data_IF_221085044645
#
_entry.id   IF_221085044645
#
_cell.length_a   1.000
_cell.length_b   1.000
_cell.length_c   1.000
_cell.angle_alpha   90.00
_cell.angle_beta   90.00
_cell.angle_gamma   90.00
#
_symmetry.space_group_name_H-M   'P 1'
#
loop_
_entity.id
_entity.type
_entity.pdbx_description
1 polymer ?
#
# COMPACT_ATOMS: atom_id res chain seq x y z
N UNK A 1 -30.19 -16.29 44.22
CA UNK A 1 -30.42 -16.84 42.89
C UNK A 1 -30.52 -15.69 41.55
N UNK A 2 -31.16 -14.45 42.13
CA UNK A 2 -31.67 -13.92 41.41
C UNK A 2 -31.04 -12.43 41.76
N UNK A 3 -29.84 -12.18 42.02
CA UNK A 3 -29.19 -10.98 42.43
C UNK A 3 -27.83 -11.27 41.18
N UNK A 4 -27.40 -12.21 41.20
CA UNK A 4 -26.02 -12.25 40.14
C UNK A 4 -26.34 -12.38 38.37
N UNK A 5 -27.57 -12.67 38.33
CA UNK A 5 -27.86 -12.46 37.38
C UNK A 5 -28.08 -11.28 36.77
N UNK A 6 -28.73 -10.68 37.34
CA UNK A 6 -29.17 -9.21 37.36
C UNK A 6 -27.84 -8.20 36.55
N UNK A 7 -26.97 -8.18 37.75
CA UNK A 7 -25.70 -8.17 37.48
C UNK A 7 -24.63 -8.44 35.91
N UNK A 8 -24.89 -9.55 35.89
CA UNK A 8 -24.35 -10.11 34.61
C UNK A 8 -25.01 -9.41 33.08
N UNK A 9 -26.17 -9.22 33.43
CA UNK A 9 -26.81 -8.43 32.56
C UNK A 9 -26.38 -6.66 32.28
N UNK A 10 -26.24 -5.96 33.16
CA UNK A 10 -26.03 -4.09 33.33
C UNK A 10 -24.35 -4.62 33.09
N UNK A 11 -23.54 -5.54 33.39
CA UNK A 11 -22.13 -5.33 32.89
C UNK A 11 -22.09 -5.84 31.45
N UNK A 12 -23.39 -6.53 30.50
CA UNK A 12 -23.01 -6.62 29.15
C UNK A 12 -24.05 -5.67 28.30
N UNK A 13 -25.12 -4.73 29.04
CA UNK A 13 -25.37 -3.36 28.92
C UNK A 13 -24.67 -2.21 28.61
N UNK A 14 -23.65 -2.09 29.61
CA UNK A 14 -22.58 -1.02 29.66
C UNK A 14 -21.56 -0.94 28.02
N UNK A 15 -21.65 -1.84 26.86
CA UNK A 15 -20.55 -1.90 25.77
C UNK A 15 -21.34 -1.21 25.08
N UNK A 16 -23.16 -0.78 25.01
CA UNK A 16 -23.33 -0.16 24.05
C UNK A 16 -23.47 1.52 23.78
N UNK A 17 -22.89 2.40 24.64
CA UNK A 17 -22.73 3.84 25.16
C UNK A 17 -21.20 4.02 25.10
N UNK A 18 -20.14 3.87 24.50
CA UNK A 18 -19.23 4.80 24.03
C UNK A 18 -19.26 4.46 22.52
N UNK A 19 -19.06 5.40 21.75
CA UNK A 19 -18.48 5.21 19.90
C UNK A 19 -17.23 4.48 20.44
N UNK A 20 -16.78 3.46 20.09
CA UNK A 20 -15.34 3.24 19.77
C UNK A 20 -14.39 4.51 19.05
N UNK A 21 -14.24 4.90 19.69
CA UNK A 21 -12.47 5.98 19.29
C UNK A 21 -11.60 4.97 18.82
N UNK A 22 -11.34 4.50 18.17
CA UNK A 22 -10.26 3.63 17.44
C UNK A 22 -9.07 5.11 17.53
N UNK A 23 -8.50 4.72 18.95
CA UNK A 23 -7.10 4.81 19.53
C UNK A 23 -6.48 3.61 18.33
N UNK A 24 -5.77 4.53 17.05
CA UNK A 24 -4.84 3.91 16.83
C UNK A 24 -3.36 3.27 17.38
N UNK A 25 -3.44 1.93 17.90
CA UNK A 25 -1.86 1.25 18.39
C UNK A 25 -0.71 2.10 18.26
N UNK A 26 -0.13 2.27 18.84
CA UNK A 26 1.36 2.93 18.16
C UNK A 26 2.10 1.81 17.34
N UNK A 27 1.91 0.91 18.14
CA UNK A 27 2.36 -0.60 17.29
C UNK A 27 1.89 -0.80 16.46
N UNK A 28 0.76 -0.47 16.10
CA UNK A 28 -0.06 -1.21 14.31
C UNK A 28 0.70 -1.25 13.10
N UNK A 29 1.07 -1.63 12.95
CA UNK A 29 1.51 -1.53 11.12
C UNK A 29 0.94 -0.90 10.14
N UNK A 30 1.00 0.20 9.71
CA UNK A 30 0.69 1.13 8.72
C UNK A 30 1.26 1.10 7.62
N UNK A 31 0.75 1.52 6.67
CA UNK A 31 0.98 2.48 5.41
C UNK A 31 0.89 3.38 5.02
N UNK A 32 1.49 4.35 3.97
CA UNK A 32 1.19 5.46 3.32
C UNK A 32 -0.34 4.82 2.61
N UNK A 33 -1.25 5.95 2.75
CA UNK A 33 -2.57 6.62 2.04
C UNK A 33 -2.38 7.68 1.38
N UNK A 34 -2.12 7.96 0.64
CA UNK A 34 -2.38 9.24 -0.33
C UNK A 34 -1.76 8.98 -1.65
N UNK A 35 -1.97 10.63 -2.80
CA UNK A 35 -1.65 10.56 -3.92
C UNK A 35 -1.22 11.86 -4.13
N UNK A 36 -0.13 11.71 -4.53
CA UNK A 36 0.72 12.44 -4.94
C UNK A 36 0.65 12.81 -6.39
N UNK A 37 0.26 14.03 -6.47
CA UNK A 37 -0.04 14.75 -8.23
C UNK A 37 0.92 15.22 -8.43
N UNK A 38 0.57 15.46 -10.46
CA UNK A 38 1.55 16.47 -10.49
C UNK A 38 1.49 17.79 -10.43
N UNK A 39 2.49 18.96 -10.68
CA UNK A 39 2.76 19.98 -10.99
C UNK A 39 1.31 20.89 -11.33
N UNK A 40 0.62 20.10 -12.20
CA UNK A 40 -0.47 21.13 -12.74
C UNK A 40 -1.78 21.27 -11.79
N UNK A 41 -1.92 20.44 -10.69
CA UNK A 41 -2.51 20.91 -9.75
C UNK A 41 -2.58 22.01 -8.50
N UNK A 42 -3.41 21.90 -7.61
CA UNK A 42 -3.14 23.21 -6.84
C UNK A 42 -3.85 22.95 -5.46
N UNK A 43 -3.38 23.22 -4.68
CA UNK A 43 -3.98 22.88 -2.39
C UNK A 43 -5.45 22.59 -2.61
N UNK A 44 -6.20 22.61 -3.65
CA UNK A 44 -8.05 22.89 -3.92
C UNK A 44 -7.78 20.87 -4.63
N UNK A 45 -6.92 21.02 -4.90
CA UNK A 45 -7.06 19.50 -5.51
C UNK A 45 -8.08 18.47 -4.45
N UNK A 46 -8.11 18.74 -3.34
CA UNK A 46 -8.75 18.01 -2.29
C UNK A 46 -10.72 17.92 -2.59
N UNK A 47 -10.77 18.68 -3.16
CA UNK A 47 -12.27 19.56 -3.35
C UNK A 47 -12.48 19.76 -5.03
N UNK A 48 -11.61 19.55 -5.92
CA UNK A 48 -11.61 19.83 -7.42
C UNK A 48 -11.06 18.93 -7.83
N UNK A 49 -10.76 17.80 -7.35
CA UNK A 49 -10.45 16.63 -8.88
C UNK A 49 -11.43 15.64 -8.01
N UNK A 50 -11.96 15.12 -9.43
CA UNK A 50 -12.37 14.10 -9.29
C UNK A 50 -11.83 12.64 -9.93
N UNK A 51 -12.48 11.64 -9.17
CA UNK A 51 -11.12 10.87 -9.57
C UNK A 51 -11.72 9.78 -10.86
N UNK A 52 -12.92 10.20 -11.59
CA UNK A 52 -13.47 9.98 -12.83
C UNK A 52 -12.10 10.40 -14.22
N UNK A 53 -11.53 11.55 -13.30
CA UNK A 53 -10.01 12.14 -14.38
C UNK A 53 -8.82 12.00 -14.18
N UNK A 54 -8.68 11.24 -12.80
CA UNK A 54 -7.20 10.45 -12.90
C UNK A 54 -7.31 9.09 -13.92
N UNK A 55 -6.67 9.39 -15.12
CA UNK A 55 -6.63 8.00 -16.03
C UNK A 55 -5.77 7.32 -15.97
N UNK A 56 -5.99 6.06 -15.12
CA UNK A 56 -4.53 5.18 -14.72
C UNK A 56 -3.94 5.26 -13.69
N UNK A 57 -4.67 6.22 -12.88
CA UNK A 57 -4.00 5.91 -11.51
C UNK A 57 -4.97 6.32 -10.27
N UNK A 58 -4.73 4.64 -9.15
CA UNK A 58 -5.54 4.64 -8.45
C UNK A 58 -6.04 6.04 -7.52
N UNK A 59 -7.11 6.72 -7.22
CA UNK A 59 -7.89 7.34 -6.74
C UNK A 59 -7.94 7.19 -4.88
N UNK A 60 -6.72 7.57 -4.64
CA UNK A 60 -7.26 7.63 -3.20
C UNK A 60 -6.73 9.06 -2.14
N UNK A 61 -7.66 9.19 -0.99
CA UNK A 61 -7.45 10.63 -0.66
C UNK A 61 -5.99 10.81 0.86
N UNK A 62 -5.69 11.48 1.17
CA UNK A 62 -5.68 13.08 0.56
C UNK A 62 -4.36 13.07 -0.59
N UNK A 63 -4.91 13.92 -1.81
CA UNK A 63 -4.14 14.70 -2.31
C UNK A 63 -2.91 15.25 -1.90
N UNK A 64 -1.69 14.79 -2.14
CA UNK A 64 -0.69 16.03 -1.95
C UNK A 64 0.36 16.32 -3.54
N UNK A 65 0.60 17.58 -3.09
CA UNK A 65 1.00 18.63 -4.08
C UNK A 65 2.10 18.82 -3.98
N UNK A 66 3.38 19.04 -4.46
CA UNK A 66 4.60 19.52 -4.75
C UNK A 66 4.54 20.57 -5.62
N UNK A 67 5.19 22.25 -5.72
CA UNK A 67 5.26 23.08 -6.39
C UNK A 67 6.36 22.93 -7.38
N UNK A 68 7.55 22.12 -6.52
CA UNK A 68 8.66 21.90 -7.36
C UNK A 68 9.13 20.74 -8.74
N UNK A 69 7.79 19.95 -8.34
CA UNK A 69 7.76 19.34 -9.33
C UNK A 69 8.42 17.83 -8.48
N UNK A 70 9.28 17.89 -7.40
CA UNK A 70 10.11 16.78 -6.87
C UNK A 70 8.78 15.78 -5.80
N UNK A 71 8.93 15.01 -5.52
CA UNK A 71 8.35 13.89 -5.05
C UNK A 71 8.27 14.54 -3.34
N UNK A 72 7.12 13.93 -3.11
CA UNK A 72 7.52 14.89 -1.53
C UNK A 72 8.05 13.80 -0.47
N UNK A 73 8.68 14.44 0.56
CA UNK A 73 9.89 14.18 1.65
C UNK A 73 9.18 13.35 2.30
N UNK A 74 8.40 11.57 2.13
CA UNK A 74 7.48 11.06 2.87
C UNK A 74 7.98 10.31 4.48
N UNK A 75 8.84 10.79 4.39
CA UNK A 75 9.63 10.68 5.87
C UNK A 75 9.65 11.67 6.82
N UNK A 76 9.91 12.99 6.11
CA UNK A 76 9.30 14.15 7.19
C UNK A 76 7.92 14.39 7.10
N UNK A 77 7.18 14.01 6.59
CA UNK A 77 5.40 13.62 6.47
C UNK A 77 5.44 12.37 7.82
N UNK A 78 5.83 11.48 7.70
CA UNK A 78 6.03 10.68 8.79
C UNK A 78 6.41 10.93 10.21
N UNK A 79 6.77 11.76 10.29
CA UNK A 79 7.88 12.43 11.44
C UNK A 79 6.88 13.97 11.70
N UNK A 80 6.46 14.21 11.44
CA UNK A 80 6.03 15.86 11.58
C UNK A 80 4.27 15.94 11.40
N UNK A 81 3.85 15.64 10.36
CA UNK A 81 2.46 15.57 9.91
C UNK A 81 1.71 14.49 10.73
N UNK A 82 0.61 14.75 10.75
CA UNK A 82 -0.69 13.91 11.35
C UNK A 82 -0.86 12.88 10.30
N UNK A 83 -0.10 11.33 10.82
CA UNK A 83 -0.16 10.12 10.85
C UNK A 83 -1.37 9.36 10.31
N UNK A 84 -2.53 9.73 11.34
CA UNK A 84 -3.37 9.70 10.92
C UNK A 84 -4.46 9.90 9.30
N UNK A 85 -3.99 10.77 8.90
CA UNK A 85 -4.37 11.48 7.49
C UNK A 85 -4.02 11.20 6.41
N UNK A 86 -2.53 11.07 6.72
CA UNK A 86 -1.84 10.50 4.96
C UNK A 86 -1.05 8.89 5.47
N UNK A 87 -1.76 7.93 6.33
CA UNK A 87 -1.76 6.55 6.31
C UNK A 87 -3.01 5.48 6.82
N UNK A 88 -2.90 4.61 6.82
CA UNK A 88 -4.10 3.55 7.08
C UNK A 88 -3.29 2.48 7.62
N UNK A 89 -4.38 1.54 8.95
CA UNK A 89 -3.56 0.55 9.34
C UNK A 89 -3.91 -0.47 8.63
N UNK A 90 -2.79 -1.27 8.59
CA UNK A 90 -2.24 -2.66 7.73
C UNK A 90 -3.32 -3.49 8.65
N UNK A 91 -4.29 -4.21 7.48
CA UNK A 91 -5.14 -5.38 8.07
C UNK A 91 -4.01 -6.62 7.61
N UNK A 92 -4.76 -7.75 8.47
CA UNK A 92 -3.74 -9.41 8.33
C UNK A 92 -3.59 -9.33 6.72
N UNK A 93 -4.16 -9.31 6.00
CA UNK A 93 -4.05 -9.51 4.35
C UNK A 93 -3.58 -8.41 3.81
N UNK A 94 -3.66 -7.11 3.90
CA UNK A 94 -2.96 -6.05 3.53
C UNK A 94 -1.55 -5.95 3.16
N UNK A 95 -1.28 -5.09 1.88
CA UNK A 95 0.21 -5.13 1.56
C UNK A 95 0.27 -2.99 1.63
N UNK A 96 1.46 -2.98 2.21
CA UNK A 96 1.19 -1.76 1.67
C UNK A 96 1.99 -1.09 0.18
N UNK A 97 1.37 -0.72 -0.47
CA UNK A 97 1.33 -0.59 -1.60
C UNK A 97 1.62 0.75 -2.71
N UNK A 98 3.05 1.01 -3.27
CA UNK A 98 3.42 2.31 -4.03
C UNK A 98 2.92 2.05 -5.61
N UNK A 99 1.76 3.06 -6.34
CA UNK A 99 1.91 3.11 -7.70
C UNK A 99 2.28 4.46 -8.38
N UNK A 100 3.35 3.97 -9.09
CA UNK A 100 4.18 5.21 -9.37
C UNK A 100 3.73 5.21 -11.07
N UNK A 101 3.05 6.11 -11.84
CA UNK A 101 3.18 6.65 -12.90
C UNK A 101 4.63 7.38 -13.60
N UNK A 102 4.96 6.63 -14.40
CA UNK A 102 6.59 7.24 -14.88
C UNK A 102 6.42 7.23 -16.42
N UNK A 103 6.43 8.70 -16.87
CA UNK A 103 6.62 9.16 -18.41
C UNK A 103 7.96 9.82 -18.50
N UNK A 104 8.73 9.11 -19.49
CA UNK A 104 10.32 9.55 -20.32
C UNK A 104 11.15 9.89 -18.82
N UNK A 105 11.48 8.76 -17.96
CA UNK A 105 11.72 8.36 -16.98
C UNK A 105 11.58 9.23 -15.78
N UNK A 106 10.53 10.06 -16.00
CA UNK A 106 10.14 10.84 -14.21
C UNK A 106 9.03 10.62 -14.50
N UNK A 107 9.22 10.16 -12.44
CA UNK A 107 7.77 10.14 -12.10
C UNK A 107 6.85 11.12 -12.32
N UNK A 108 5.68 10.65 -12.68
CA UNK A 108 4.50 11.93 -12.77
C UNK A 108 3.40 12.09 -12.13
N UNK A 109 3.14 10.66 -11.06
CA UNK A 109 2.18 11.15 -10.07
C UNK A 109 2.46 9.85 -9.23
N UNK A 110 2.38 9.81 -7.88
CA UNK A 110 2.44 8.63 -7.26
C UNK A 110 1.40 7.85 -6.23
N UNK A 111 0.54 6.88 -5.86
CA UNK A 111 -0.21 6.79 -4.90
C UNK A 111 0.11 5.84 -4.00
N UNK A 112 -0.24 5.86 -3.09
CA UNK A 112 0.17 4.97 -2.00
C UNK A 112 -1.13 4.67 -0.80
N UNK A 113 -1.06 2.99 -0.98
CA UNK A 113 -2.36 3.01 0.02
C UNK A 113 -2.25 1.19 0.65
N UNK A 114 -2.57 0.91 1.74
CA UNK A 114 -3.00 -0.31 2.02
C UNK A 114 -3.79 -1.08 0.84
N UNK A 115 -4.03 -2.40 0.23
CA UNK A 115 -4.73 -3.13 -0.37
C UNK A 115 -4.20 -4.25 -0.52
N UNK A 116 -4.51 -5.25 -1.25
CA UNK A 116 -3.99 -6.47 -1.89
C UNK A 116 -3.84 -6.64 -3.52
N UNK A 117 -2.69 -7.33 -3.46
CA UNK A 117 -2.15 -7.03 -4.50
C UNK A 117 -1.68 -8.22 -4.97
N UNK A 118 -2.12 -9.01 -6.24
CA UNK A 118 -2.24 -10.10 -6.86
C UNK A 118 -1.69 -10.27 -8.27
N UNK A 119 -0.74 -11.15 -8.60
CA UNK A 119 -0.09 -11.46 -9.85
C UNK A 119 -1.08 -12.66 -10.69
N UNK A 120 -1.37 -12.56 -11.37
CA UNK A 120 -2.87 -13.44 -12.30
C UNK A 120 -4.21 -13.57 -11.66
N UNK A 121 -4.70 -12.83 -10.92
CA UNK A 121 -5.81 -12.89 -9.95
C UNK A 121 -5.54 -14.37 -9.33
N UNK A 122 -4.45 -14.79 -8.78
CA UNK A 122 -4.00 -16.15 -8.38
C UNK A 122 -2.90 -16.58 -7.42
N UNK A 123 -1.66 -15.19 -7.22
CA UNK A 123 -0.61 -15.48 -6.25
C UNK A 123 -0.95 -13.96 -5.45
N UNK A 124 -1.15 -14.05 -4.30
CA UNK A 124 -1.12 -13.01 -3.63
C UNK A 124 0.16 -12.37 -3.49
N UNK A 125 0.37 -11.14 -3.80
CA UNK A 125 1.79 -10.60 -3.91
C UNK A 125 2.36 -9.74 -2.34
N UNK A 126 3.04 -10.30 -1.26
CA UNK A 126 3.37 -9.99 -0.18
C UNK A 126 4.70 -8.73 -0.25
N UNK A 127 5.56 -8.91 -1.33
CA UNK A 127 6.42 -8.12 -1.61
C UNK A 127 6.95 -7.94 -2.60
N UNK A 128 7.81 -6.98 -3.80
CA UNK A 128 8.45 -6.99 -4.97
C UNK A 128 7.69 -5.66 -5.47
N UNK A 129 8.47 -5.62 -6.61
CA UNK A 129 7.62 -4.82 -7.74
C UNK A 129 7.62 -5.47 -9.25
N UNK A 130 6.38 -4.58 -9.74
CA UNK A 130 6.34 -4.87 -11.32
C UNK A 130 6.10 -3.83 -12.12
N UNK A 131 6.19 -3.85 -13.05
CA UNK A 131 6.24 -2.86 -14.02
C UNK A 131 5.37 -3.29 -15.09
N UNK A 132 4.37 -2.29 -15.82
CA UNK A 132 3.88 -2.59 -17.25
C UNK A 132 4.05 -1.50 -18.20
N UNK A 133 3.31 -1.52 -19.07
CA UNK A 133 3.53 -0.15 -19.81
C UNK A 133 2.32 -0.37 -20.38
N UNK A 134 1.70 0.72 -20.43
CA UNK A 134 0.40 1.66 -20.44
C UNK A 134 0.68 2.79 -21.28
N UNK A 135 0.03 3.09 -22.30
CA UNK A 135 -0.51 3.92 -23.49
C UNK A 135 0.95 4.91 -23.21
N UNK A 136 2.18 4.38 -23.50
CA UNK A 136 3.45 5.26 -23.75
C UNK A 136 3.98 5.44 -22.26
N UNK A 137 3.01 5.13 -21.01
CA UNK A 137 3.52 5.38 -20.11
C UNK A 137 4.24 4.01 -19.08
N UNK A 138 5.48 4.00 -18.23
CA UNK A 138 5.63 2.87 -17.21
C UNK A 138 5.21 3.00 -16.08
N UNK A 139 3.96 2.05 -15.95
CA UNK A 139 3.27 1.97 -14.95
C UNK A 139 4.89 0.87 -13.64
N UNK A 140 4.56 1.42 -12.10
CA UNK A 140 5.30 0.91 -11.35
C UNK A 140 4.30 0.49 -9.95
N UNK A 141 4.15 -0.55 -9.99
CA UNK A 141 3.36 -1.11 -8.50
C UNK A 141 3.97 -2.49 -7.60
N UNK A 142 4.64 -1.26 -6.68
CA UNK A 142 5.44 -2.34 -5.70
C UNK A 142 4.28 -2.34 -3.89
N UNK A 143 4.77 -4.02 -3.62
CA UNK A 143 4.19 -4.38 -2.45
C UNK A 143 5.09 -4.37 -1.63
N UNK A 144 4.96 -4.38 0.06
CA UNK A 144 5.83 -4.94 0.83
C UNK A 144 4.49 -4.52 2.61
N UNK A 145 5.26 -5.46 2.94
CA UNK A 145 4.44 -5.49 4.46
C UNK A 145 5.46 -4.29 5.29
N UNK A 146 4.91 -3.82 5.97
CA UNK A 146 5.16 -2.67 7.28
C UNK A 146 5.22 -3.68 8.76
N UNK A 147 6.49 -3.31 9.34
CA UNK A 147 6.45 -3.38 10.77
C UNK A 147 5.26 -2.71 11.57
N UNK A 148 5.45 -3.06 13.11
CA UNK A 148 4.52 -2.22 13.70
C UNK A 148 5.36 -0.94 14.53
N UNK A 149 4.92 0.21 14.52
CA UNK A 149 5.21 1.59 14.70
C UNK A 149 6.75 2.29 13.88
N UNK A 150 7.03 1.30 12.86
CA UNK A 150 8.30 1.98 11.89
C UNK A 150 7.55 2.43 11.18
N UNK A 151 8.27 3.35 10.18
CA UNK A 151 7.54 3.97 9.00
C UNK A 151 7.21 2.99 7.95
N UNK A 152 6.28 3.43 7.26
CA UNK A 152 5.62 2.69 6.24
C UNK A 152 6.73 1.83 5.08
N UNK A 153 6.87 0.91 5.00
CA UNK A 153 7.31 0.08 3.68
C UNK A 153 7.44 0.59 2.32
N UNK A 154 5.93 1.28 1.73
CA UNK A 154 5.95 2.15 0.74
C UNK A 154 6.22 3.57 0.78
N UNK A 155 7.47 3.58 1.52
CA UNK A 155 8.30 4.85 1.60
C UNK A 155 9.19 5.18 0.41
N UNK A 156 10.38 3.84 0.46
CA UNK A 156 11.00 3.88 -0.61
C UNK A 156 11.26 4.47 -1.71
N UNK A 157 12.15 4.62 -2.91
CA UNK A 157 12.27 5.19 -4.03
C UNK A 157 12.95 3.76 -4.67
N UNK A 158 13.41 2.79 -4.11
CA UNK A 158 14.36 1.62 -4.71
C UNK A 158 13.00 0.48 -3.88
N UNK A 159 11.89 -0.12 -3.99
CA UNK A 159 11.39 -1.07 -3.55
C UNK A 159 12.14 -2.40 -4.14
N UNK A 160 12.64 -3.03 -4.14
CA UNK A 160 13.72 -3.90 -5.33
C UNK A 160 12.64 -4.66 -6.12
N UNK A 161 13.46 -4.91 -7.24
CA UNK A 161 12.16 -5.72 -8.42
C UNK A 161 12.96 -6.92 -8.40
N UNK A 162 11.82 -7.53 -7.75
CA UNK A 162 12.16 -9.33 -7.60
C UNK A 162 11.92 -9.52 -9.39
N UNK A 163 13.29 -9.81 -10.09
CA UNK A 163 13.31 -10.67 -11.26
C UNK A 163 13.36 -11.94 -10.77
N UNK A 164 12.16 -12.55 -10.82
CA UNK A 164 11.83 -14.21 -10.38
C UNK A 164 12.36 -14.94 -11.57
N UNK A 165 13.51 -15.03 -11.55
CA UNK A 165 14.40 -15.67 -12.24
C UNK A 165 14.02 -17.28 -12.16
N UNK A 166 13.04 -17.70 -13.15
CA UNK A 166 12.45 -19.15 -13.42
C UNK A 166 13.57 -19.89 -14.01
N UNK A 167 15.07 -20.14 -12.69
CA UNK A 167 15.43 -21.07 -13.17
C UNK A 167 15.82 -22.38 -11.91
N UNK A 168 14.32 -22.73 -11.57
CA UNK A 168 15.05 -24.37 -10.98
C UNK A 168 13.87 -25.17 -11.67
N UNK A 169 13.82 -25.48 -12.89
CA UNK A 169 13.01 -26.76 -13.58
C UNK A 169 13.72 -26.73 -14.43
N UNK A 170 14.70 -26.91 -14.77
CA UNK A 170 15.46 -27.34 -16.18
C UNK A 170 16.65 -28.67 -15.73
N UNK A 171 16.57 -28.47 -14.59
CA UNK A 171 18.00 -29.53 -14.36
C UNK A 171 17.49 -30.68 -13.55
N UNK A 172 16.37 -30.65 -13.11
CA UNK A 172 16.03 -31.84 -12.78
C UNK A 172 15.50 -32.96 -13.70
N UNK A 173 15.40 -32.28 -14.92
CA UNK A 173 14.64 -33.63 -16.22
C UNK A 173 15.88 -33.70 -17.18
N UNK A 174 16.89 -33.30 -17.01
CA UNK A 174 18.24 -33.84 -17.75
C UNK A 174 18.92 -35.23 -16.73
N UNK A 175 18.91 -35.20 -15.15
CA UNK A 175 18.94 -36.30 -14.46
C UNK A 175 18.60 -37.32 -14.56
N UNK A 176 16.87 -37.18 -15.06
CA UNK A 176 16.20 -38.39 -15.06
C UNK A 176 16.29 -39.16 -16.54
N UNK A 177 16.55 -38.20 -17.77
CA UNK A 177 16.74 -38.95 -19.29
C UNK A 177 18.45 -39.53 -18.92
N UNK A 178 19.43 -39.15 -18.10
CA UNK A 178 20.56 -39.78 -18.00
C UNK A 178 20.38 -41.12 -17.82
N UNK A 179 19.95 -41.15 -16.75
CA UNK A 179 19.09 -42.79 -15.81
C UNK A 179 18.71 -43.70 -16.77
N UNK A 180 17.74 -43.34 -17.55
CA UNK A 180 17.45 -43.98 -18.21
C UNK A 180 17.90 -44.74 -19.21
N UNK A 181 19.01 -44.12 -19.99
CA UNK A 181 19.46 -44.29 -20.52
C UNK A 181 21.38 -44.89 -20.22
N UNK A 182 21.57 -45.11 -19.29
CA UNK A 182 22.49 -45.81 -18.59
C UNK A 182 22.54 -47.42 -17.96
#
# INVERSE_FOLDING_TARGET
>A
MNHLITLFFILHASKCILGAVELKDPTQASCFQFTWLRPEYDDNANSTINCSSLMHTPCVKPFIYTNDSTPPNVSYMWQEENRNEISCSMRSDYVCIKYSYIYNQAVVNTTYFCGKMTEDKKIPLTDGCYTQNVDGYTVETCACKSDGGQQPCNSSNQMTVKFRNFISCQLFILGIVINIFL
#
